data_IF_663530792396
#
_entry.id   IF_663530792396
#
_cell.length_a   1.000
_cell.length_b   1.000
_cell.length_c   1.000
_cell.angle_alpha   90.00
_cell.angle_beta   90.00
_cell.angle_gamma   90.00
#
_symmetry.space_group_name_H-M   'P 1'
#
loop_
_entity.id
_entity.type
_entity.pdbx_description
1 polymer ?
#
# COMPACT_ATOMS: atom_id res chain seq x y z
N UNK A 1 0.58 28.47 22.06
CA UNK A 1 1.10 27.40 21.99
C UNK A 1 1.42 26.78 20.92
N UNK A 2 2.65 26.30 20.04
CA UNK A 2 2.51 26.29 19.00
C UNK A 2 1.82 24.55 18.43
N UNK A 3 1.23 24.95 17.65
CA UNK A 3 0.10 23.73 17.05
C UNK A 3 1.60 23.20 16.26
N UNK A 4 1.96 21.99 16.62
CA UNK A 4 2.62 21.07 15.68
C UNK A 4 1.68 20.31 14.81
N UNK A 5 1.88 20.49 13.47
CA UNK A 5 0.89 19.81 12.68
C UNK A 5 1.64 18.46 12.77
N UNK A 6 0.66 17.84 13.21
CA UNK A 6 0.80 16.25 13.23
C UNK A 6 0.18 15.64 11.65
N UNK A 7 1.14 15.14 10.80
CA UNK A 7 0.82 14.46 9.92
C UNK A 7 0.25 13.07 9.70
N UNK A 8 -1.09 13.02 8.95
CA UNK A 8 -1.13 11.69 8.82
C UNK A 8 -0.39 10.66 8.49
N UNK A 9 -0.09 9.44 8.81
CA UNK A 9 0.87 8.22 8.51
C UNK A 9 0.88 7.53 7.45
N UNK A 10 -0.79 7.33 7.43
CA UNK A 10 -1.55 6.66 6.32
C UNK A 10 -1.35 7.21 4.81
N UNK A 11 -2.01 8.63 5.24
CA UNK A 11 -1.71 9.51 3.81
C UNK A 11 0.49 9.71 3.32
N UNK A 12 0.99 10.12 4.66
CA UNK A 12 2.12 9.50 3.66
C UNK A 12 2.60 8.75 3.55
N UNK A 13 2.13 7.41 3.71
CA UNK A 13 2.58 5.99 3.12
C UNK A 13 2.33 6.09 1.44
N UNK A 14 0.95 6.55 1.40
CA UNK A 14 -0.16 6.46 0.23
C UNK A 14 0.63 6.91 -0.76
N UNK A 15 0.66 8.29 -0.49
CA UNK A 15 1.37 9.40 -1.63
C UNK A 15 2.77 9.00 -1.52
N UNK A 16 3.79 8.43 -0.90
CA UNK A 16 5.53 7.67 -0.89
C UNK A 16 5.08 6.59 -2.08
N UNK A 17 4.51 5.55 -1.86
CA UNK A 17 3.61 4.42 -2.30
C UNK A 17 3.48 4.56 -3.82
N UNK A 18 2.61 5.83 -3.94
CA UNK A 18 2.72 6.27 -5.74
C UNK A 18 3.42 7.00 -6.06
N UNK A 19 4.27 7.73 -5.59
CA UNK A 19 5.57 8.26 -6.43
C UNK A 19 6.46 7.22 -6.47
N UNK A 20 6.85 6.45 -5.84
CA UNK A 20 7.89 5.07 -6.20
C UNK A 20 6.95 4.37 -7.33
N UNK A 21 5.68 4.07 -7.09
CA UNK A 21 4.91 3.37 -8.18
C UNK A 21 5.21 4.03 -9.90
N UNK A 22 4.79 5.28 -9.63
CA UNK A 22 5.09 6.20 -11.23
C UNK A 22 6.26 5.99 -11.43
N UNK A 23 7.65 6.42 -10.93
CA UNK A 23 8.77 6.73 -11.22
C UNK A 23 9.49 5.19 -10.84
N UNK A 24 9.37 4.82 -10.38
CA UNK A 24 10.83 3.70 -9.66
C UNK A 24 11.35 4.45 -8.41
N UNK A 25 11.72 3.17 -7.16
CA UNK A 25 12.52 3.14 -6.15
C UNK A 25 13.89 4.34 -6.65
N UNK A 26 14.56 4.22 -7.69
CA UNK A 26 15.81 4.53 -7.81
C UNK A 26 15.75 5.97 -8.41
N UNK A 27 14.75 6.50 -9.36
CA UNK A 27 14.15 7.72 -9.66
C UNK A 27 13.93 8.53 -8.62
N UNK A 28 13.40 7.91 -7.63
CA UNK A 28 12.51 9.25 -6.53
C UNK A 28 13.14 9.40 -5.75
N UNK A 29 13.99 11.02 -5.58
CA UNK A 29 14.56 11.07 -4.22
C UNK A 29 13.39 11.69 -3.50
N UNK A 30 14.50 11.66 -2.10
CA UNK A 30 13.99 12.19 -0.58
C UNK A 30 13.53 13.73 -0.97
N UNK A 31 13.68 14.48 -2.07
CA UNK A 31 12.89 15.73 -2.42
C UNK A 31 11.71 15.42 -2.87
N UNK A 32 11.80 14.63 -3.79
CA UNK A 32 10.84 14.14 -4.60
C UNK A 32 9.43 13.42 -3.42
N UNK A 33 9.69 12.63 -2.33
CA UNK A 33 9.23 12.52 -1.27
C UNK A 33 8.41 13.52 -0.36
N UNK A 34 9.37 14.64 0.22
CA UNK A 34 8.82 15.92 0.55
C UNK A 34 7.88 16.55 0.24
N UNK A 35 8.29 16.65 -1.02
CA UNK A 35 6.73 17.58 -2.30
C UNK A 35 5.81 16.37 -2.18
N UNK A 36 5.80 15.23 -2.45
CA UNK A 36 4.50 14.62 -2.65
C UNK A 36 3.97 14.40 -1.28
N UNK A 37 4.30 14.54 -0.53
CA UNK A 37 3.94 13.67 1.17
C UNK A 37 3.52 15.01 1.85
N UNK A 38 4.34 16.33 1.41
CA UNK A 38 4.18 17.56 2.37
C UNK A 38 4.79 17.25 3.51
N UNK A 39 5.66 16.65 3.52
CA UNK A 39 6.01 15.89 4.95
C UNK A 39 7.71 16.41 5.27
N UNK A 40 7.98 17.60 6.17
CA UNK A 40 9.74 18.10 6.50
C UNK A 40 10.02 17.32 5.87
N UNK A 41 11.42 17.07 5.32
CA UNK A 41 12.58 16.59 5.47
C UNK A 41 13.08 15.44 6.88
N UNK A 42 13.31 16.14 7.89
CA UNK A 42 14.03 15.71 8.81
C UNK A 42 12.46 14.98 9.78
N UNK A 43 11.59 15.16 9.71
CA UNK A 43 10.33 14.70 10.15
C UNK A 43 10.66 12.85 9.29
N UNK A 44 10.23 13.03 8.09
CA UNK A 44 10.61 11.99 7.56
C UNK A 44 12.05 11.21 7.79
N UNK A 45 13.10 11.50 7.94
CA UNK A 45 14.30 11.21 8.40
C UNK A 45 13.87 10.21 9.86
N UNK A 46 13.36 10.95 11.02
CA UNK A 46 13.27 10.74 12.06
C UNK A 46 12.58 9.63 12.54
N UNK A 47 11.06 9.54 11.12
CA UNK A 47 10.52 8.72 11.64
C UNK A 47 10.48 7.44 10.73
N UNK A 48 11.43 7.36 9.79
CA UNK A 48 11.50 6.41 8.88
C UNK A 48 12.86 6.29 8.61
N UNK A 49 13.98 6.93 9.03
CA UNK A 49 15.23 6.38 8.88
C UNK A 49 15.76 7.07 7.65
N UNK A 50 15.22 6.90 6.46
CA UNK A 50 15.47 7.28 5.32
C UNK A 50 14.56 6.92 3.64
N UNK A 51 14.82 6.76 2.59
CA UNK A 51 14.40 6.50 1.46
C UNK A 51 13.76 4.84 1.59
N UNK A 52 14.61 4.14 1.76
CA UNK A 52 15.04 2.44 1.71
C UNK A 52 13.30 2.01 2.90
N UNK A 53 13.22 2.79 4.06
CA UNK A 53 12.91 2.13 5.00
C UNK A 53 11.34 2.62 5.01
N UNK A 54 11.43 3.88 4.18
CA UNK A 54 10.07 4.90 3.97
C UNK A 54 9.54 3.99 2.94
N UNK A 55 10.26 2.98 1.88
CA UNK A 55 9.69 2.57 0.47
C UNK A 55 9.01 1.02 1.17
N UNK A 56 10.07 0.74 2.21
CA UNK A 56 9.50 -0.85 2.75
C UNK A 56 7.90 -0.76 3.26
N UNK A 57 8.35 0.41 4.53
CA UNK A 57 6.86 0.87 4.96
C UNK A 57 5.74 1.29 4.52
N UNK A 58 6.05 1.89 2.87
CA UNK A 58 4.89 1.92 2.12
C UNK A 58 4.54 0.44 1.29
N UNK A 59 5.80 -0.46 1.01
CA UNK A 59 5.19 -1.37 0.56
C UNK A 59 4.43 -2.32 1.73
N UNK A 60 4.49 -2.46 3.03
CA UNK A 60 3.95 -2.93 4.16
C UNK A 60 2.90 -2.35 4.09
N UNK A 61 2.29 -1.27 4.20
CA UNK A 61 1.16 -0.61 4.35
C UNK A 61 0.27 -1.12 3.09
N UNK A 62 0.32 -1.29 1.71
CA UNK A 62 0.35 -1.48 0.70
C UNK A 62 -0.77 -3.02 1.25
N UNK A 63 0.72 -3.74 1.45
CA UNK A 63 -0.11 -5.26 1.96
C UNK A 63 -0.81 -5.44 3.19
N UNK A 64 -1.08 -4.99 3.92
CA UNK A 64 -1.92 -5.02 4.75
C UNK A 64 -2.89 -4.34 4.53
N UNK A 65 -3.56 -3.30 4.07
CA UNK A 65 -4.57 -2.97 3.38
C UNK A 65 -5.64 -3.89 2.97
N UNK A 66 -4.36 -4.50 1.61
CA UNK A 66 -4.74 -5.54 0.78
C UNK A 66 -5.35 -6.32 1.24
N UNK A 67 -4.85 -7.15 2.47
CA UNK A 67 -4.87 -8.41 3.37
C UNK A 67 -6.51 -8.37 4.28
N UNK A 68 -6.27 -7.00 4.77
CA UNK A 68 -7.64 -6.55 5.63
C UNK A 68 -8.61 -6.42 4.36
N UNK A 69 -8.38 -6.07 3.29
CA UNK A 69 -10.09 -6.14 2.77
C UNK A 69 -10.00 -7.44 1.91
N UNK A 70 -8.99 -8.24 1.72
CA UNK A 70 -9.35 -9.78 1.61
C UNK A 70 -10.01 -10.35 2.79
N UNK A 71 -9.37 -9.97 3.80
CA UNK A 71 -10.00 -11.03 4.98
C UNK A 71 -11.25 -10.79 5.77
N UNK A 72 -11.81 -9.30 5.51
CA UNK A 72 -13.04 -8.87 5.49
C UNK A 72 -14.23 -9.61 4.18
N UNK A 73 -13.71 -9.87 3.26
CA UNK A 73 -14.73 -10.75 2.51
C UNK A 73 -14.58 -12.30 2.85
N UNK A 74 -13.50 -12.65 2.93
CA UNK A 74 -13.54 -13.71 3.68
C UNK A 74 -14.58 -13.99 4.85
N UNK A 75 -14.43 -13.59 5.75
CA UNK A 75 -15.00 -13.48 7.33
C UNK A 75 -16.79 -13.41 6.92
N UNK A 76 -17.13 -12.63 6.02
CA UNK A 76 -18.10 -12.53 5.48
C UNK A 76 -19.48 -13.80 4.77
N UNK A 77 -18.01 -14.91 4.11
CA UNK A 77 -18.59 -16.23 4.04
C UNK A 77 -19.07 -16.69 5.11
N UNK A 78 -20.16 -17.45 4.88
CA UNK A 78 -20.67 -18.88 6.17
C UNK A 78 -19.89 -20.15 5.99
N UNK A 79 -19.36 -20.47 4.75
CA UNK A 79 -18.79 -21.92 4.53
C UNK A 79 -17.04 -21.28 4.35
N UNK A 80 -16.39 -22.11 5.18
CA UNK A 80 -14.91 -22.09 5.08
C UNK A 80 -14.16 -22.44 4.14
N UNK A 81 -14.90 -23.83 3.68
CA UNK A 81 -14.43 -24.33 2.35
C UNK A 81 -14.55 -23.16 0.61
N UNK A 82 -15.07 -22.37 0.82
CA UNK A 82 -15.82 -21.43 0.07
C UNK A 82 -14.73 -20.27 0.12
N UNK A 83 -14.14 -19.58 1.46
CA UNK A 83 -13.80 -18.73 1.72
C UNK A 83 -12.02 -19.44 0.85
N UNK A 84 -11.50 -20.34 1.54
CA UNK A 84 -10.52 -21.27 0.87
C UNK A 84 -10.46 -20.83 -0.88
N UNK A 85 -11.61 -21.57 -1.03
CA UNK A 85 -11.81 -21.25 -2.68
C UNK A 85 -11.41 -19.91 -3.32
N UNK A 86 -12.07 -19.55 -2.41
CA UNK A 86 -12.02 -17.76 -3.39
C UNK A 86 -10.55 -17.16 -2.78
N UNK A 87 -9.68 -17.18 -1.48
CA UNK A 87 -8.57 -16.81 -1.51
C UNK A 87 -7.39 -17.50 -2.59
N UNK A 88 -7.49 -19.07 -2.64
CA UNK A 88 -6.36 -19.53 -3.69
C UNK A 88 -6.46 -20.00 -5.72
N UNK A 89 -8.05 -19.35 -5.58
CA UNK A 89 -8.42 -19.64 -6.91
C UNK A 89 -8.39 -18.31 -8.30
N UNK A 90 -7.70 -16.74 -7.78
CA UNK A 90 -7.23 -15.78 -8.12
C UNK A 90 -6.04 -16.03 -9.21
N UNK A 91 -5.35 -16.98 -7.80
CA UNK A 91 -3.76 -17.23 -8.58
C UNK A 91 -3.25 -18.93 -9.51
N UNK A 92 -4.76 -18.94 -10.62
CA UNK A 92 -4.90 -19.84 -11.20
C UNK A 92 -4.63 -19.43 -12.87
N UNK A 93 -3.83 -19.51 -13.43
CA UNK A 93 -3.51 -19.09 -14.96
C UNK A 93 -4.46 -20.54 -15.86
N UNK A 94 -5.43 -20.54 -15.30
CA UNK A 94 -6.26 -22.15 -16.26
C UNK A 94 -7.57 -22.36 -16.09
N UNK A 95 -8.33 -21.24 -16.96
CA UNK A 95 -9.80 -21.56 -16.78
C UNK A 95 -10.43 -20.78 -17.62
N UNK A 96 -10.78 -21.15 -19.35
CA UNK A 96 -11.13 -20.93 -20.23
C UNK A 96 -12.67 -19.91 -20.66
N UNK A 97 -12.71 -19.06 -19.33
CA UNK A 97 -14.10 -18.66 -19.22
C UNK A 97 -14.30 -17.65 -18.06
N UNK A 98 -13.31 -16.96 -17.71
CA UNK A 98 -13.46 -16.24 -16.49
C UNK A 98 -11.75 -14.89 -17.03
N UNK A 99 -12.02 -14.39 -18.14
CA UNK A 99 -11.71 -13.19 -17.89
C UNK A 99 -12.51 -12.05 -17.40
N UNK A 100 -12.66 -11.27 -16.39
CA UNK A 100 -12.75 -10.44 -15.30
C UNK A 100 -12.45 -10.99 -13.96
N UNK A 101 -11.55 -9.97 -13.19
CA UNK A 101 -11.47 -8.97 -12.19
C UNK A 101 -10.27 -8.81 -11.95
N UNK A 102 -8.94 -8.23 -12.71
CA UNK A 102 -8.09 -7.52 -11.82
C UNK A 102 -7.93 -6.52 -13.14
N UNK A 103 -9.31 -5.16 -12.72
CA UNK A 103 -9.20 -3.92 -12.93
C UNK A 103 -9.35 -3.22 -11.54
N UNK A 104 -8.07 -3.19 -11.02
CA UNK A 104 -7.79 -1.64 -10.35
C UNK A 104 -8.44 -0.63 -11.10
N UNK A 105 -9.74 -0.43 -11.05
CA UNK A 105 -9.81 1.43 -11.40
C UNK A 105 -11.04 1.44 -10.75
#
# INVERSE_FOLDING_TARGET
MPWEKQFDIDEVLEKAMTAFWHRGYTATSMQDLVECTGVNRASLYATYGGKRDLFIAALKAYDESGRQALFAKLEALDDPKEAIHRLFWPMRPWHPGLVSCVAVS
#
